data_IF_327479692423
#
_entry.id   IF_327479692423
#
_cell.length_a   1.000
_cell.length_b   1.000
_cell.length_c   1.000
_cell.angle_alpha   90.00
_cell.angle_beta   90.00
_cell.angle_gamma   90.00
#
_symmetry.space_group_name_H-M   'P 1'
#
loop_
_entity.id
_entity.type
_entity.pdbx_description
1 polymer ?
2 non-polymer ?
3 non-polymer ?
4 water ?
#
# COMPACT_ATOMS: atom_id res chain seq x y z
N UNK A 4 29.75 12.27 7.24
CA UNK A 4 28.54 12.74 6.60
C UNK A 4 28.81 13.85 5.60
N UNK A 5 27.95 13.96 4.59
CA UNK A 5 28.12 14.94 3.53
C UNK A 5 27.89 16.34 4.11
N UNK A 6 28.51 17.37 3.54
CA UNK A 6 28.37 18.72 4.10
C UNK A 6 26.94 19.23 4.01
N UNK A 7 26.68 20.31 4.76
CA UNK A 7 25.32 20.78 4.97
C UNK A 7 24.61 21.08 3.65
N UNK A 8 25.30 21.72 2.70
CA UNK A 8 24.61 22.13 1.49
C UNK A 8 24.18 20.94 0.63
N UNK A 9 25.03 19.90 0.55
CA UNK A 9 24.62 18.69 -0.17
C UNK A 9 23.51 17.95 0.57
N UNK A 10 23.61 17.88 1.89
CA UNK A 10 22.54 17.28 2.69
C UNK A 10 21.21 17.98 2.42
N UNK A 11 21.22 19.31 2.39
CA UNK A 11 20.01 20.08 2.09
C UNK A 11 19.49 19.76 0.70
N UNK A 12 20.38 19.73 -0.29
CA UNK A 12 19.94 19.45 -1.65
C UNK A 12 19.24 18.09 -1.72
N UNK A 13 19.85 17.06 -1.13
CA UNK A 13 19.25 15.73 -1.17
C UNK A 13 17.93 15.70 -0.40
N UNK A 14 17.85 16.41 0.72
CA UNK A 14 16.61 16.45 1.49
C UNK A 14 15.50 17.12 0.69
N UNK A 15 15.81 18.19 -0.04
CA UNK A 15 14.80 18.83 -0.88
C UNK A 15 14.37 17.90 -2.01
N UNK A 16 15.32 17.16 -2.59
CA UNK A 16 14.97 16.18 -3.60
C UNK A 16 14.01 15.12 -3.04
N UNK A 17 14.30 14.61 -1.85
CA UNK A 17 13.45 13.60 -1.24
C UNK A 17 12.07 14.17 -0.93
N UNK A 18 11.99 15.39 -0.42
CA UNK A 18 10.68 15.97 -0.11
C UNK A 18 9.87 16.15 -1.39
N UNK A 19 10.52 16.63 -2.45
CA UNK A 19 9.87 16.74 -3.75
C UNK A 19 9.34 15.40 -4.21
N UNK A 20 10.12 14.33 -4.06
CA UNK A 20 9.65 13.01 -4.47
C UNK A 20 8.47 12.57 -3.61
N UNK A 21 8.55 12.80 -2.30
CA UNK A 21 7.48 12.40 -1.40
C UNK A 21 6.16 13.06 -1.76
N UNK A 22 6.20 14.24 -2.37
CA UNK A 22 4.94 14.88 -2.75
C UNK A 22 4.21 14.16 -3.88
N UNK A 23 4.87 13.26 -4.61
CA UNK A 23 4.34 12.68 -5.84
C UNK A 23 3.47 11.45 -5.54
N UNK A 24 2.37 11.35 -6.27
CA UNK A 24 1.53 10.16 -6.18
C UNK A 24 2.33 8.89 -6.39
N UNK A 25 3.23 8.91 -7.37
CA UNK A 25 4.03 7.72 -7.69
C UNK A 25 4.93 7.29 -6.54
N UNK A 26 5.14 8.15 -5.54
CA UNK A 26 5.93 7.76 -4.39
C UNK A 26 5.16 6.91 -3.39
N UNK A 27 3.83 6.85 -3.49
CA UNK A 27 3.05 6.27 -2.41
C UNK A 27 3.52 4.87 -2.00
N UNK A 28 3.87 3.96 -2.91
CA UNK A 28 4.30 2.62 -2.47
C UNK A 28 5.63 2.62 -1.73
N UNK A 29 6.39 3.71 -1.79
CA UNK A 29 7.76 3.73 -1.32
C UNK A 29 7.95 4.63 -0.11
N UNK A 30 6.88 5.18 0.44
CA UNK A 30 6.99 6.15 1.54
C UNK A 30 7.51 5.51 2.82
N UNK A 31 7.14 4.26 3.08
CA UNK A 31 7.39 3.63 4.37
C UNK A 31 7.90 2.21 4.16
N UNK A 32 8.57 1.65 5.17
CA UNK A 32 9.07 0.26 5.04
C UNK A 32 7.96 -0.72 4.78
N UNK A 33 8.29 -1.77 4.00
CA UNK A 33 7.37 -2.86 3.76
C UNK A 33 7.28 -3.74 5.00
N UNK A 34 6.04 -4.07 5.39
CA UNK A 34 5.81 -5.10 6.40
C UNK A 34 5.25 -6.32 5.70
N UNK A 35 6.07 -7.34 5.43
CA UNK A 35 5.61 -8.43 4.57
C UNK A 35 4.35 -9.12 5.05
N UNK A 36 4.25 -9.45 6.34
CA UNK A 36 3.08 -10.19 6.81
C UNK A 36 1.85 -9.29 6.78
N UNK A 37 2.01 -8.00 7.08
CA UNK A 37 0.87 -7.09 7.01
C UNK A 37 0.32 -6.99 5.60
N UNK A 38 1.17 -7.13 4.58
CA UNK A 38 0.73 -7.10 3.19
C UNK A 38 0.50 -8.49 2.62
N UNK A 39 0.54 -9.52 3.47
CA UNK A 39 0.36 -10.91 3.04
C UNK A 39 1.29 -11.26 1.88
N UNK A 40 2.53 -10.81 1.97
CA UNK A 40 3.61 -11.27 1.10
C UNK A 40 4.72 -11.79 2.02
N UNK A 41 4.48 -12.91 2.72
CA UNK A 41 5.44 -13.36 3.74
C UNK A 41 6.78 -13.80 3.20
N UNK A 42 6.94 -13.97 1.89
CA UNK A 42 8.24 -14.34 1.33
C UNK A 42 9.11 -13.14 0.98
N UNK A 43 8.65 -11.92 1.29
CA UNK A 43 9.35 -10.72 0.85
C UNK A 43 10.81 -10.71 1.29
N UNK A 44 11.07 -10.90 2.58
CA UNK A 44 12.44 -10.85 3.08
C UNK A 44 13.29 -12.00 2.56
N UNK A 45 12.68 -13.07 2.05
CA UNK A 45 13.46 -14.12 1.43
C UNK A 45 14.01 -13.68 0.07
N UNK A 46 13.30 -12.78 -0.61
CA UNK A 46 13.73 -12.24 -1.90
C UNK A 46 14.51 -10.95 -1.77
N UNK A 47 14.15 -10.11 -0.80
CA UNK A 47 14.70 -8.77 -0.67
C UNK A 47 15.52 -8.75 0.62
N UNK A 48 16.84 -8.81 0.46
CA UNK A 48 17.77 -8.84 1.58
C UNK A 48 18.22 -7.46 2.03
N UNK A 49 17.90 -6.41 1.27
CA UNK A 49 18.26 -5.03 1.62
C UNK A 49 17.04 -4.17 1.35
N UNK A 50 16.03 -4.23 2.21
CA UNK A 50 14.86 -3.37 2.03
C UNK A 50 15.25 -1.90 2.15
N UNK A 51 14.52 -1.05 1.42
CA UNK A 51 14.79 0.38 1.43
C UNK A 51 13.51 1.12 1.08
N UNK A 52 13.35 2.32 1.67
CA UNK A 52 12.17 3.14 1.47
C UNK A 52 12.56 4.61 1.65
N UNK A 53 11.65 5.50 1.23
CA UNK A 53 11.93 6.94 1.25
C UNK A 53 12.11 7.46 2.66
N UNK A 54 11.31 6.97 3.61
CA UNK A 54 11.45 7.42 5.00
C UNK A 54 12.83 7.09 5.53
N UNK A 55 13.34 5.90 5.23
CA UNK A 55 14.67 5.52 5.67
C UNK A 55 15.74 6.43 5.06
N UNK A 56 15.60 6.75 3.78
CA UNK A 56 16.58 7.64 3.14
C UNK A 56 16.56 9.02 3.79
N UNK A 57 15.36 9.56 4.05
CA UNK A 57 15.27 10.86 4.70
C UNK A 57 15.88 10.83 6.09
N UNK A 58 15.56 9.79 6.87
CA UNK A 58 16.11 9.69 8.21
C UNK A 58 17.62 9.54 8.18
N UNK A 59 18.16 8.77 7.22
CA UNK A 59 19.60 8.62 7.10
C UNK A 59 20.24 9.96 6.74
N UNK A 60 19.61 10.74 5.87
CA UNK A 60 20.12 12.08 5.58
C UNK A 60 20.14 12.94 6.83
N UNK A 61 19.07 12.88 7.64
CA UNK A 61 19.03 13.67 8.86
C UNK A 61 20.04 13.18 9.89
N UNK A 62 20.34 11.87 9.89
CA UNK A 62 21.33 11.31 10.80
C UNK A 62 22.76 11.43 10.28
N UNK A 63 22.95 12.08 9.13
CA UNK A 63 24.27 12.23 8.53
C UNK A 63 24.94 10.87 8.33
N UNK A 64 24.16 9.90 7.87
CA UNK A 64 24.64 8.53 7.66
C UNK A 64 25.15 8.29 6.24
N UNK A 65 25.14 9.29 5.38
CA UNK A 65 25.70 9.18 4.05
C UNK A 65 27.05 9.88 3.99
N UNK A 66 28.01 9.25 3.33
CA UNK A 66 29.34 9.82 3.16
C UNK A 66 29.51 10.55 1.84
N UNK A 67 28.73 10.18 0.82
CA UNK A 67 28.80 10.78 -0.50
C UNK A 67 27.39 10.82 -1.09
N UNK A 68 27.13 11.76 -2.00
CA UNK A 68 25.81 11.77 -2.66
C UNK A 68 25.54 10.48 -3.43
N UNK A 69 26.59 9.86 -3.97
CA UNK A 69 26.41 8.61 -4.69
C UNK A 69 25.80 7.53 -3.82
N UNK A 70 26.07 7.56 -2.51
CA UNK A 70 25.44 6.58 -1.62
C UNK A 70 23.93 6.77 -1.56
N UNK A 71 23.48 8.03 -1.52
CA UNK A 71 22.05 8.32 -1.58
C UNK A 71 21.46 7.76 -2.86
N UNK A 72 22.09 8.08 -4.00
CA UNK A 72 21.60 7.56 -5.27
C UNK A 72 21.55 6.04 -5.26
N UNK A 73 22.55 5.40 -4.63
CA UNK A 73 22.57 3.95 -4.56
C UNK A 73 21.38 3.42 -3.76
N UNK A 74 21.05 4.06 -2.63
CA UNK A 74 19.89 3.62 -1.85
C UNK A 74 18.59 3.78 -2.63
N UNK A 75 18.44 4.90 -3.34
CA UNK A 75 17.23 5.11 -4.12
C UNK A 75 17.09 4.03 -5.20
N UNK A 76 18.18 3.79 -5.94
CA UNK A 76 18.20 2.74 -6.96
C UNK A 76 17.89 1.39 -6.34
N UNK A 77 18.42 1.11 -5.15
CA UNK A 77 18.16 -0.15 -4.47
C UNK A 77 16.69 -0.33 -4.18
N UNK A 78 16.04 0.73 -3.69
CA UNK A 78 14.59 0.69 -3.45
C UNK A 78 13.84 0.30 -4.72
N UNK A 79 14.15 0.98 -5.83
CA UNK A 79 13.41 0.70 -7.06
C UNK A 79 13.73 -0.70 -7.58
N UNK A 80 15.00 -1.11 -7.49
CA UNK A 80 15.37 -2.43 -7.98
C UNK A 80 14.79 -3.55 -7.11
N UNK A 81 14.63 -3.32 -5.80
CA UNK A 81 13.87 -4.24 -4.96
C UNK A 81 12.48 -4.45 -5.52
N UNK A 82 11.81 -3.36 -5.87
CA UNK A 82 10.49 -3.53 -6.48
C UNK A 82 10.60 -4.30 -7.79
N UNK A 83 11.59 -3.98 -8.63
CA UNK A 83 11.73 -4.67 -9.90
C UNK A 83 11.88 -6.17 -9.70
N UNK A 84 12.65 -6.57 -8.69
CA UNK A 84 12.86 -8.00 -8.44
C UNK A 84 11.60 -8.66 -7.88
N UNK A 85 10.99 -8.05 -6.87
CA UNK A 85 9.91 -8.74 -6.15
C UNK A 85 8.55 -8.59 -6.83
N UNK A 86 8.18 -7.37 -7.22
CA UNK A 86 6.92 -7.17 -7.92
C UNK A 86 7.02 -7.43 -9.41
N UNK A 87 8.21 -7.33 -10.00
CA UNK A 87 8.41 -7.53 -11.41
C UNK A 87 8.86 -6.27 -12.12
N UNK A 88 9.60 -6.42 -13.22
CA UNK A 88 10.18 -5.25 -13.88
C UNK A 88 9.14 -4.32 -14.48
N UNK A 89 7.99 -4.85 -14.91
CA UNK A 89 6.95 -4.02 -15.50
C UNK A 89 5.72 -3.87 -14.63
N UNK A 90 5.80 -4.28 -13.35
CA UNK A 90 4.68 -4.11 -12.44
C UNK A 90 4.34 -2.64 -12.24
N UNK A 91 3.10 -2.39 -11.84
CA UNK A 91 2.64 -1.02 -11.59
C UNK A 91 3.55 -0.33 -10.58
N UNK A 92 3.79 -0.99 -9.43
CA UNK A 92 4.61 -0.39 -8.39
C UNK A 92 6.02 -0.11 -8.93
N UNK A 93 6.56 -1.02 -9.73
CA UNK A 93 7.90 -0.81 -10.25
C UNK A 93 7.95 0.39 -11.21
N UNK A 94 6.93 0.52 -12.07
CA UNK A 94 6.92 1.68 -12.96
C UNK A 94 6.72 2.99 -12.21
N UNK A 95 5.93 2.98 -11.13
CA UNK A 95 5.86 4.16 -10.27
C UNK A 95 7.23 4.47 -9.68
N UNK A 96 7.96 3.41 -9.30
CA UNK A 96 9.33 3.59 -8.85
C UNK A 96 10.23 4.20 -9.90
N UNK A 97 10.09 3.74 -11.15
CA UNK A 97 10.87 4.33 -12.23
C UNK A 97 10.55 5.81 -12.40
N UNK A 98 9.27 6.18 -12.26
CA UNK A 98 8.87 7.58 -12.36
C UNK A 98 9.54 8.43 -11.29
N UNK A 99 9.45 8.00 -10.02
CA UNK A 99 10.06 8.81 -8.98
C UNK A 99 11.58 8.73 -9.05
N UNK A 100 12.12 7.65 -9.61
CA UNK A 100 13.56 7.58 -9.85
C UNK A 100 13.99 8.67 -10.82
N UNK A 101 13.23 8.87 -11.90
CA UNK A 101 13.54 9.95 -12.84
C UNK A 101 13.42 11.31 -12.16
N UNK A 102 12.38 11.52 -11.36
CA UNK A 102 12.26 12.80 -10.65
C UNK A 102 13.47 13.03 -9.74
N UNK A 103 13.85 12.00 -8.98
CA UNK A 103 14.96 12.14 -8.04
C UNK A 103 16.27 12.40 -8.76
N UNK A 104 16.47 11.75 -9.91
CA UNK A 104 17.68 11.99 -10.68
C UNK A 104 17.71 13.41 -11.24
N UNK A 105 16.55 13.92 -11.66
CA UNK A 105 16.49 15.32 -12.06
C UNK A 105 16.96 16.23 -10.94
N UNK A 106 16.52 15.95 -9.71
CA UNK A 106 16.93 16.81 -8.60
C UNK A 106 18.38 16.60 -8.20
N UNK A 107 18.92 15.39 -8.38
CA UNK A 107 20.27 15.08 -7.92
C UNK A 107 21.34 15.46 -8.93
N UNK A 108 21.01 15.52 -10.23
CA UNK A 108 21.97 16.00 -11.21
C UNK A 108 22.44 17.41 -10.88
N UNK A 109 21.62 18.18 -10.17
CA UNK A 109 21.91 19.54 -9.79
C UNK A 109 22.65 19.63 -8.46
N UNK A 110 23.10 18.50 -7.91
CA UNK A 110 23.77 18.49 -6.63
C UNK A 110 24.97 19.43 -6.65
N UNK A 111 25.09 20.35 -5.70
CA UNK A 111 26.25 21.24 -5.68
C UNK A 111 27.50 20.51 -5.19
N UNK A 112 28.63 20.86 -5.79
CA UNK A 112 29.89 20.22 -5.45
C UNK A 112 30.35 20.65 -4.05
N UNK A 113 31.33 19.91 -3.52
CA UNK A 113 31.92 20.27 -2.24
C UNK A 113 32.61 21.63 -2.30
N UNK A 114 33.40 21.86 -3.36
CA UNK A 114 34.19 23.08 -3.48
C UNK A 114 33.80 23.89 -4.70
N UNK B 4 -27.14 -11.21 15.71
CA UNK B 4 -26.14 -11.65 14.77
C UNK B 4 -26.63 -12.82 13.92
N UNK B 5 -25.87 -13.12 12.86
CA UNK B 5 -26.22 -14.23 11.98
C UNK B 5 -25.76 -15.53 12.62
N UNK B 6 -26.45 -16.65 12.39
CA UNK B 6 -26.10 -17.90 13.06
C UNK B 6 -24.69 -18.35 12.71
N UNK B 7 -24.17 -19.28 13.51
CA UNK B 7 -22.78 -19.68 13.38
C UNK B 7 -22.44 -20.12 11.96
N UNK B 8 -23.09 -21.18 11.47
CA UNK B 8 -22.70 -21.76 10.19
C UNK B 8 -22.56 -20.69 9.10
N UNK B 9 -23.46 -19.71 9.08
CA UNK B 9 -23.34 -18.62 8.12
C UNK B 9 -22.13 -17.75 8.43
N UNK B 10 -21.89 -17.45 9.71
CA UNK B 10 -20.71 -16.68 10.09
C UNK B 10 -19.43 -17.38 9.64
N UNK B 11 -19.40 -18.71 9.76
CA UNK B 11 -18.24 -19.49 9.33
C UNK B 11 -18.07 -19.46 7.82
N UNK B 12 -19.18 -19.60 7.08
CA UNK B 12 -19.11 -19.45 5.64
C UNK B 12 -18.50 -18.10 5.25
N UNK B 13 -18.96 -17.02 5.92
CA UNK B 13 -18.45 -15.69 5.59
C UNK B 13 -16.99 -15.53 5.96
N UNK B 14 -16.58 -16.04 7.12
CA UNK B 14 -15.18 -15.98 7.51
C UNK B 14 -14.29 -16.73 6.52
N UNK B 15 -14.73 -17.91 6.07
CA UNK B 15 -13.96 -18.65 5.09
C UNK B 15 -13.89 -17.90 3.76
N UNK B 16 -14.98 -17.23 3.38
CA UNK B 16 -14.95 -16.40 2.19
C UNK B 16 -13.93 -15.28 2.33
N UNK B 17 -13.89 -14.63 3.50
CA UNK B 17 -12.94 -13.54 3.72
C UNK B 17 -11.51 -14.05 3.64
N UNK B 18 -11.24 -15.22 4.23
CA UNK B 18 -9.88 -15.76 4.16
C UNK B 18 -9.49 -16.07 2.72
N UNK B 19 -10.37 -16.75 1.99
CA UNK B 19 -10.13 -16.99 0.57
C UNK B 19 -9.81 -15.69 -0.16
N UNK B 20 -10.59 -14.63 0.08
CA UNK B 20 -10.34 -13.37 -0.60
C UNK B 20 -8.99 -12.79 -0.20
N UNK B 21 -8.61 -12.95 1.07
CA UNK B 21 -7.34 -12.40 1.53
C UNK B 21 -6.16 -13.09 0.87
N UNK B 22 -6.31 -14.34 0.44
CA UNK B 22 -5.22 -14.98 -0.29
C UNK B 22 -4.84 -14.23 -1.57
N UNK B 23 -5.77 -13.45 -2.14
CA UNK B 23 -5.58 -12.91 -3.49
C UNK B 23 -4.67 -11.69 -3.50
N UNK B 24 -3.85 -11.59 -4.56
CA UNK B 24 -3.03 -10.41 -4.77
C UNK B 24 -3.88 -9.14 -4.75
N UNK B 25 -5.01 -9.15 -5.47
CA UNK B 25 -5.87 -7.97 -5.57
C UNK B 25 -6.47 -7.56 -4.23
N UNK B 26 -6.33 -8.38 -3.19
CA UNK B 26 -6.83 -7.99 -1.88
C UNK B 26 -5.84 -7.12 -1.12
N UNK B 27 -4.59 -7.05 -1.56
CA UNK B 27 -3.57 -6.35 -0.76
C UNK B 27 -3.96 -4.93 -0.37
N UNK B 28 -4.52 -4.09 -1.24
CA UNK B 28 -4.85 -2.71 -0.81
C UNK B 28 -5.89 -2.65 0.28
N UNK B 29 -6.62 -3.74 0.52
CA UNK B 29 -7.78 -3.74 1.40
C UNK B 29 -7.58 -4.59 2.64
N UNK B 30 -6.36 -5.10 2.87
CA UNK B 30 -6.14 -5.97 4.02
C UNK B 30 -6.32 -5.21 5.33
N UNK B 31 -5.87 -3.96 5.38
CA UNK B 31 -5.89 -3.15 6.59
C UNK B 31 -6.59 -1.83 6.32
N UNK B 32 -7.03 -1.14 7.38
CA UNK B 32 -7.61 0.20 7.20
C UNK B 32 -6.63 1.12 6.49
N UNK B 33 -7.15 1.93 5.57
CA UNK B 33 -6.33 2.95 4.95
C UNK B 33 -5.74 3.85 6.03
N UNK B 34 -4.43 4.04 5.99
CA UNK B 34 -3.73 4.90 6.94
C UNK B 34 -3.30 6.17 6.22
N UNK B 35 -4.07 7.26 6.31
CA UNK B 35 -3.72 8.47 5.54
C UNK B 35 -2.36 9.05 5.87
N UNK B 36 -1.89 8.92 7.11
CA UNK B 36 -0.60 9.48 7.46
C UNK B 36 0.53 8.68 6.81
N UNK B 37 0.46 7.35 6.90
CA UNK B 37 1.48 6.51 6.29
C UNK B 37 1.50 6.66 4.77
N UNK B 38 0.33 6.90 4.16
CA UNK B 38 0.22 7.00 2.72
C UNK B 38 0.30 8.44 2.22
N UNK B 39 0.47 9.41 3.12
CA UNK B 39 0.61 10.81 2.75
C UNK B 39 -0.56 11.28 1.88
N UNK B 40 -1.77 10.97 2.33
CA UNK B 40 -2.98 11.39 1.63
C UNK B 40 -3.89 12.10 2.62
N UNK B 41 -3.55 13.34 3.01
CA UNK B 41 -4.35 14.01 4.04
C UNK B 41 -5.80 14.26 3.65
N UNK B 42 -6.14 14.21 2.36
CA UNK B 42 -7.51 14.47 1.94
C UNK B 42 -8.41 13.23 1.98
N UNK B 43 -7.87 12.07 2.38
CA UNK B 43 -8.62 10.82 2.26
C UNK B 43 -9.97 10.90 2.98
N UNK B 44 -9.96 11.26 4.27
CA UNK B 44 -11.19 11.28 5.03
C UNK B 44 -12.10 12.45 4.65
N UNK B 45 -11.63 13.37 3.80
CA UNK B 45 -12.54 14.33 3.19
C UNK B 45 -13.45 13.64 2.17
N UNK B 46 -12.89 12.68 1.44
CA UNK B 46 -13.67 11.88 0.49
C UNK B 46 -14.49 10.81 1.20
N UNK B 47 -13.90 10.13 2.17
CA UNK B 47 -14.40 8.86 2.69
C UNK B 47 -14.97 9.10 4.07
N UNK B 48 -16.30 9.19 4.16
CA UNK B 48 -16.95 9.37 5.46
C UNK B 48 -17.11 8.07 6.23
N UNK B 49 -17.05 6.92 5.57
CA UNK B 49 -17.25 5.63 6.22
C UNK B 49 -16.20 4.64 5.73
N UNK B 50 -15.02 4.64 6.35
CA UNK B 50 -13.96 3.73 5.92
C UNK B 50 -14.36 2.27 6.15
N UNK B 51 -13.73 1.38 5.38
CA UNK B 51 -14.00 -0.04 5.50
C UNK B 51 -12.84 -0.81 4.87
N UNK B 52 -12.56 -1.98 5.45
CA UNK B 52 -11.45 -2.81 5.00
C UNK B 52 -11.72 -4.25 5.38
N UNK B 53 -10.91 -5.17 4.83
CA UNK B 53 -11.13 -6.59 5.09
C UNK B 53 -10.93 -6.94 6.56
N UNK B 54 -9.91 -6.34 7.19
CA UNK B 54 -9.67 -6.60 8.60
C UNK B 54 -10.88 -6.20 9.44
N UNK B 55 -11.45 -5.02 9.17
CA UNK B 55 -12.61 -4.58 9.91
C UNK B 55 -13.80 -5.51 9.70
N UNK B 56 -13.99 -5.98 8.46
CA UNK B 56 -15.08 -6.91 8.18
C UNK B 56 -14.91 -8.19 8.99
N UNK B 57 -13.69 -8.73 9.02
CA UNK B 57 -13.44 -9.95 9.78
C UNK B 57 -13.68 -9.72 11.27
N UNK B 58 -13.25 -8.56 11.79
CA UNK B 58 -13.46 -8.26 13.21
C UNK B 58 -14.93 -8.13 13.54
N UNK B 59 -15.70 -7.49 12.65
CA UNK B 59 -17.14 -7.36 12.84
C UNK B 59 -17.82 -8.72 12.83
N UNK B 60 -17.46 -9.59 11.87
CA UNK B 60 -17.97 -10.96 11.87
C UNK B 60 -17.68 -11.65 13.19
N UNK B 61 -16.41 -11.64 13.61
CA UNK B 61 -16.06 -12.28 14.88
C UNK B 61 -16.80 -11.64 16.04
N UNK B 62 -17.13 -10.36 15.93
CA UNK B 62 -17.89 -9.67 16.96
C UNK B 62 -19.39 -9.92 16.85
N UNK B 63 -19.83 -10.74 15.90
CA UNK B 63 -21.26 -10.98 15.67
C UNK B 63 -22.01 -9.66 15.50
N UNK B 64 -21.42 -8.75 14.72
CA UNK B 64 -22.02 -7.43 14.49
C UNK B 64 -22.98 -7.42 13.31
N UNK B 65 -22.91 -8.41 12.43
CA UNK B 65 -23.76 -8.46 11.25
C UNK B 65 -25.07 -9.16 11.59
N UNK B 66 -26.18 -8.52 11.25
CA UNK B 66 -27.51 -9.09 11.46
C UNK B 66 -27.94 -9.99 10.32
N UNK B 67 -27.47 -9.72 9.10
CA UNK B 67 -27.80 -10.51 7.93
C UNK B 67 -26.56 -10.64 7.05
N UNK B 68 -26.47 -11.69 6.23
CA UNK B 68 -25.33 -11.80 5.32
C UNK B 68 -25.26 -10.64 4.33
N UNK B 69 -26.43 -10.11 3.96
CA UNK B 69 -26.46 -8.96 3.07
C UNK B 69 -25.66 -7.80 3.63
N UNK B 70 -25.66 -7.64 4.97
CA UNK B 70 -24.89 -6.56 5.56
C UNK B 70 -23.39 -6.75 5.35
N UNK B 71 -22.91 -8.00 5.41
CA UNK B 71 -21.53 -8.29 5.05
C UNK B 71 -21.25 -7.83 3.62
N UNK B 72 -22.11 -8.27 2.68
CA UNK B 72 -21.91 -7.85 1.30
C UNK B 72 -21.93 -6.33 1.17
N UNK B 73 -22.75 -5.67 1.98
CA UNK B 73 -22.85 -4.21 1.94
C UNK B 73 -21.56 -3.55 2.39
N UNK B 74 -20.90 -4.11 3.42
CA UNK B 74 -19.61 -3.57 3.83
C UNK B 74 -18.55 -3.78 2.73
N UNK B 75 -18.57 -4.94 2.08
CA UNK B 75 -17.65 -5.16 0.97
C UNK B 75 -17.87 -4.13 -0.14
N UNK B 76 -19.15 -3.91 -0.50
CA UNK B 76 -19.46 -2.93 -1.52
C UNK B 76 -19.01 -1.53 -1.10
N UNK B 77 -19.16 -1.21 0.18
CA UNK B 77 -18.70 0.08 0.69
C UNK B 77 -17.20 0.24 0.51
N UNK B 78 -16.44 -0.82 0.79
CA UNK B 78 -15.00 -0.81 0.53
C UNK B 78 -14.71 -0.44 -0.92
N UNK B 79 -15.35 -1.15 -1.86
CA UNK B 79 -15.08 -0.90 -3.27
C UNK B 79 -15.49 0.52 -3.66
N UNK B 80 -16.62 1.00 -3.16
CA UNK B 80 -17.08 2.33 -3.54
C UNK B 80 -16.22 3.43 -2.93
N UNK B 81 -15.68 3.20 -1.73
CA UNK B 81 -14.69 4.13 -1.19
C UNK B 81 -13.52 4.26 -2.14
N UNK B 82 -13.00 3.12 -2.62
CA UNK B 82 -11.92 3.20 -3.60
C UNK B 82 -12.36 3.98 -4.84
N UNK B 83 -13.58 3.73 -5.30
CA UNK B 83 -14.07 4.44 -6.50
C UNK B 83 -14.08 5.95 -6.27
N UNK B 84 -14.50 6.39 -5.08
CA UNK B 84 -14.59 7.82 -4.80
C UNK B 84 -13.22 8.46 -4.64
N UNK B 85 -12.28 7.78 -3.96
CA UNK B 85 -11.01 8.43 -3.69
C UNK B 85 -9.97 8.18 -4.77
N UNK B 86 -9.84 6.95 -5.25
CA UNK B 86 -8.86 6.63 -6.29
C UNK B 86 -9.41 6.85 -7.69
N UNK B 87 -10.72 6.71 -7.88
CA UNK B 87 -11.32 6.88 -9.18
C UNK B 87 -12.07 5.65 -9.63
N UNK B 88 -13.05 5.83 -10.53
CA UNK B 88 -13.88 4.70 -10.94
C UNK B 88 -13.13 3.64 -11.71
N UNK B 89 -12.10 4.02 -12.47
CA UNK B 89 -11.31 3.08 -13.25
C UNK B 89 -9.89 2.92 -12.73
N UNK B 90 -9.60 3.42 -11.54
CA UNK B 90 -8.26 3.29 -10.97
C UNK B 90 -7.93 1.81 -10.73
N UNK B 91 -6.63 1.51 -10.79
CA UNK B 91 -6.19 0.13 -10.64
C UNK B 91 -6.65 -0.46 -9.31
N UNK B 92 -6.53 0.33 -8.24
CA UNK B 92 -6.96 -0.15 -6.93
C UNK B 92 -8.45 -0.44 -6.91
N UNK B 93 -9.25 0.39 -7.61
CA UNK B 93 -10.67 0.13 -7.68
C UNK B 93 -10.97 -1.12 -8.50
N UNK B 94 -10.23 -1.36 -9.58
CA UNK B 94 -10.40 -2.58 -10.35
C UNK B 94 -10.08 -3.80 -9.50
N UNK B 95 -9.00 -3.73 -8.70
CA UNK B 95 -8.69 -4.81 -7.78
C UNK B 95 -9.80 -5.03 -6.77
N UNK B 96 -10.36 -3.93 -6.25
CA UNK B 96 -11.49 -4.04 -5.35
C UNK B 96 -12.67 -4.76 -5.99
N UNK B 97 -12.98 -4.44 -7.25
CA UNK B 97 -14.10 -5.10 -7.92
C UNK B 97 -13.78 -6.58 -8.18
N UNK B 98 -12.51 -6.89 -8.46
CA UNK B 98 -12.14 -8.29 -8.63
C UNK B 98 -12.40 -9.08 -7.35
N UNK B 99 -11.91 -8.58 -6.21
CA UNK B 99 -12.12 -9.33 -4.98
C UNK B 99 -13.58 -9.30 -4.56
N UNK B 100 -14.31 -8.24 -4.94
CA UNK B 100 -15.75 -8.22 -4.68
C UNK B 100 -16.45 -9.34 -5.43
N UNK B 101 -16.09 -9.55 -6.70
CA UNK B 101 -16.68 -10.65 -7.45
C UNK B 101 -16.30 -12.00 -6.85
N UNK B 102 -15.04 -12.17 -6.44
CA UNK B 102 -14.66 -13.42 -5.80
C UNK B 102 -15.48 -13.66 -4.53
N UNK B 103 -15.61 -12.63 -3.70
CA UNK B 103 -16.39 -12.75 -2.48
C UNK B 103 -17.84 -13.12 -2.78
N UNK B 104 -18.43 -12.48 -3.79
CA UNK B 104 -19.81 -12.78 -4.16
C UNK B 104 -19.95 -14.21 -4.66
N UNK B 105 -18.94 -14.70 -5.39
CA UNK B 105 -18.93 -16.10 -5.77
C UNK B 105 -19.01 -17.00 -4.54
N UNK B 106 -18.20 -16.70 -3.52
CA UNK B 106 -18.24 -17.52 -2.31
C UNK B 106 -19.54 -17.34 -1.54
N UNK B 107 -20.15 -16.16 -1.60
CA UNK B 107 -21.32 -15.85 -0.80
C UNK B 107 -22.62 -16.36 -1.42
N UNK B 108 -22.62 -16.61 -2.73
CA UNK B 108 -23.76 -17.32 -3.32
C UNK B 108 -23.95 -18.69 -2.68
N UNK B 109 -22.89 -19.27 -2.14
CA UNK B 109 -22.92 -20.58 -1.52
C UNK B 109 -23.35 -20.55 -0.06
N UNK B 110 -23.67 -19.37 0.47
CA UNK B 110 -24.08 -19.22 1.86
C UNK B 110 -25.20 -20.22 2.19
N UNK B 111 -25.01 -21.08 3.19
CA UNK B 111 -26.10 -21.98 3.59
C UNK B 111 -27.23 -21.19 4.26
N UNK B 112 -28.46 -21.60 3.95
CA UNK B 112 -29.62 -20.89 4.45
C UNK B 112 -29.70 -20.97 5.97
N UNK B 113 -30.49 -20.05 6.54
CA UNK B 113 -30.73 -20.03 7.98
C UNK B 113 -31.43 -21.30 8.42
N UNK B 114 -32.35 -21.80 7.61
CA UNK B 114 -33.23 -22.91 7.99
C UNK B 114 -33.25 -23.99 6.92
#
# INVERSE_FOLDING_TARGET
>A
GAMGIPQHQQKHALMAIKAVKRLKDARPFLQPVDPVALNIPLYFNFIKRPMDLQTIERKLNANAYETPEQITEDFNLMVENSAKFNGPTAVITQMGRNIQAAFEKHMLNMPAKD
>B
GAMGIPQHQQKHALMAIKAVKRLKDARPFLQPVDPVALNIPLYFNFIKRPMDLQTIERKLNANAYETPEQITEDFNLMVENSAKFNGPTAVITQMGRNIQAAFEKHMLNMPAKD
#
